data_IF_840691493309
#
_entry.id   IF_840691493309
#
_cell.length_a   1.000
_cell.length_b   1.000
_cell.length_c   1.000
_cell.angle_alpha   90.00
_cell.angle_beta   90.00
_cell.angle_gamma   90.00
#
_symmetry.space_group_name_H-M   'P 1'
#
loop_
_entity.id
_entity.type
_entity.pdbx_description
1 polymer ?
#
# COMPACT_ATOMS: atom_id res chain seq x y z
N UNK A 1 -5.08 -25.65 -13.22
CA UNK A 1 -4.05 -25.64 -11.90
C UNK A 1 -3.20 -24.90 -12.09
N UNK A 2 -2.63 -23.49 -11.46
CA UNK A 2 -0.95 -23.25 -11.05
C UNK A 2 -0.04 -23.85 -10.66
N UNK A 3 0.33 -24.70 -11.02
CA UNK A 3 2.02 -25.43 -11.10
C UNK A 3 2.59 -24.32 -10.27
N UNK A 4 2.75 -24.63 -8.78
CA UNK A 4 3.62 -24.06 -7.54
C UNK A 4 5.20 -24.78 -8.18
N UNK A 5 5.70 -23.71 -7.90
CA UNK A 5 7.43 -24.48 -8.04
C UNK A 5 7.67 -24.75 -6.54
N UNK A 6 8.13 -26.07 -6.30
CA UNK A 6 8.27 -25.98 -4.98
C UNK A 6 9.79 -26.10 -4.58
N UNK A 7 10.92 -26.23 -5.56
CA UNK A 7 12.02 -25.26 -5.01
C UNK A 7 12.16 -24.26 -5.87
N UNK A 8 13.13 -23.65 -5.06
CA UNK A 8 13.33 -21.90 -5.34
C UNK A 8 14.20 -22.09 -7.08
N UNK A 9 13.25 -21.14 -7.82
CA UNK A 9 14.42 -20.76 -8.48
C UNK A 9 15.96 -20.85 -8.19
N UNK A 10 16.92 -21.02 -9.31
CA UNK A 10 18.43 -21.30 -8.85
C UNK A 10 19.04 -22.53 -8.63
N UNK A 11 18.07 -23.64 -8.32
CA UNK A 11 18.07 -24.86 -8.05
C UNK A 11 17.00 -25.85 -8.61
N UNK A 12 18.26 -27.08 -8.37
CA UNK A 12 16.79 -28.33 -9.13
C UNK A 12 17.88 -29.27 -8.54
N UNK A 13 17.00 -30.14 -8.04
CA UNK A 13 16.60 -31.85 -7.51
C UNK A 13 17.84 -32.82 -8.04
N UNK A 14 18.92 -32.98 -7.76
CA UNK A 14 19.72 -34.06 -7.98
C UNK A 14 20.39 -34.80 -6.90
N UNK A 15 19.77 -36.52 -6.97
CA UNK A 15 20.03 -37.44 -6.20
C UNK A 15 19.80 -37.47 -4.90
N UNK A 16 18.03 -36.73 -4.68
CA UNK A 16 17.92 -36.29 -3.88
C UNK A 16 18.22 -35.18 -2.58
N UNK A 17 19.13 -34.28 -3.76
CA UNK A 17 19.74 -33.16 -2.50
C UNK A 17 19.18 -32.08 -3.56
N UNK A 18 19.21 -30.82 -3.01
CA UNK A 18 19.33 -29.50 -3.76
C UNK A 18 20.70 -29.06 -4.22
N UNK A 19 21.07 -28.71 -5.53
CA UNK A 19 22.43 -28.65 -6.00
C UNK A 19 21.56 -26.93 -6.69
N UNK A 20 22.96 -26.36 -6.93
CA UNK A 20 22.76 -25.31 -8.04
C UNK A 20 22.43 -25.46 -9.17
N UNK A 21 21.64 -24.84 -9.93
CA UNK A 21 21.35 -24.73 -11.82
C UNK A 21 22.07 -23.41 -12.28
N UNK A 22 23.39 -23.85 -12.94
CA UNK A 22 24.54 -22.78 -13.39
C UNK A 22 23.19 -21.94 -13.92
N UNK A 23 22.82 -22.17 -15.05
CA UNK A 23 21.80 -21.46 -15.87
C UNK A 23 20.69 -20.67 -14.97
N UNK A 24 19.93 -21.01 -14.39
CA UNK A 24 19.03 -20.49 -13.40
C UNK A 24 19.87 -19.47 -12.39
N UNK A 25 20.97 -19.72 -12.09
CA UNK A 25 21.79 -18.67 -11.36
C UNK A 25 22.31 -17.69 -12.04
N UNK A 26 22.73 -17.89 -12.73
CA UNK A 26 23.12 -16.99 -13.79
C UNK A 26 22.16 -15.85 -13.56
N UNK A 27 20.61 -16.39 -14.18
CA UNK A 27 19.89 -15.10 -14.09
C UNK A 27 19.59 -14.25 -12.90
N UNK A 28 19.22 -15.11 -11.53
CA UNK A 28 19.44 -14.73 -10.41
C UNK A 28 20.47 -13.51 -10.41
N UNK A 29 22.09 -13.87 -10.63
CA UNK A 29 22.87 -12.75 -10.14
C UNK A 29 22.54 -11.59 -11.17
N UNK A 30 21.75 -11.85 -12.57
CA UNK A 30 21.62 -10.46 -13.01
C UNK A 30 20.59 -9.73 -12.77
N UNK A 31 19.16 -10.68 -12.00
CA UNK A 31 18.42 -10.09 -11.16
C UNK A 31 19.04 -8.79 -10.14
N UNK A 32 19.21 -9.49 -9.43
CA UNK A 32 19.84 -8.70 -8.07
C UNK A 32 21.20 -7.81 -8.64
N UNK A 33 21.78 -7.53 -9.33
CA UNK A 33 22.53 -6.96 -10.37
C UNK A 33 22.35 -5.40 -10.70
N UNK A 34 21.10 -5.94 -11.82
CA UNK A 34 19.98 -5.14 -12.23
C UNK A 34 18.92 -3.93 -11.16
N UNK A 35 18.50 -4.71 -10.09
CA UNK A 35 17.82 -4.34 -9.31
C UNK A 35 18.77 -2.93 -8.19
N UNK A 36 19.97 -3.46 -7.78
CA UNK A 36 20.70 -2.84 -7.37
C UNK A 36 21.38 -1.38 -8.15
N UNK A 37 21.69 -1.57 -9.22
CA UNK A 37 21.99 -0.67 -10.63
C UNK A 37 20.69 0.34 -10.69
N UNK A 38 19.80 0.43 -9.88
CA UNK A 38 18.32 1.10 -10.35
C UNK A 38 17.29 0.53 -10.81
N UNK A 39 17.32 -0.63 -11.87
CA UNK A 39 16.04 -0.92 -12.23
C UNK A 39 15.07 -1.46 -11.71
N UNK A 40 13.68 -0.79 -11.81
CA UNK A 40 12.12 -1.57 -11.72
C UNK A 40 11.92 -2.94 -11.21
N UNK A 41 11.59 -3.65 -10.64
CA UNK A 41 10.92 -4.88 -10.26
C UNK A 41 10.00 -5.20 -11.79
N UNK A 42 9.36 -4.02 -12.18
CA UNK A 42 8.91 -3.80 -13.37
C UNK A 42 9.59 -4.26 -14.78
N UNK A 43 10.53 -3.55 -15.26
CA UNK A 43 11.68 -3.44 -15.83
C UNK A 43 12.21 -4.52 -15.80
N UNK A 44 13.16 -4.95 -14.96
CA UNK A 44 13.26 -6.70 -15.12
C UNK A 44 12.37 -7.52 -15.54
N UNK A 45 11.44 -7.66 -14.87
CA UNK A 45 10.62 -8.73 -15.67
C UNK A 45 9.98 -8.63 -17.17
N UNK A 46 9.96 -7.48 -17.53
CA UNK A 46 9.83 -6.95 -19.18
C UNK A 46 11.24 -7.69 -19.78
N UNK A 47 12.01 -6.98 -18.97
CA UNK A 47 13.52 -7.40 -19.87
C UNK A 47 13.60 -9.17 -20.37
N UNK A 48 13.56 -10.03 -19.20
CA UNK A 48 13.68 -11.47 -18.55
C UNK A 48 12.68 -12.09 -19.84
N UNK A 49 11.50 -11.37 -19.65
CA UNK A 49 10.22 -11.79 -20.41
C UNK A 49 10.60 -11.66 -21.94
N UNK A 50 11.11 -10.30 -22.46
CA UNK A 50 11.55 -10.10 -24.01
C UNK A 50 12.67 -11.21 -24.00
N UNK A 51 13.59 -11.36 -23.65
CA UNK A 51 15.13 -12.73 -23.51
C UNK A 51 14.39 -13.95 -23.89
N UNK A 52 12.98 -14.08 -23.61
CA UNK A 52 12.60 -15.36 -23.56
C UNK A 52 13.41 -16.65 -22.71
N UNK A 53 13.82 -15.59 -21.36
CA UNK A 53 13.93 -16.39 -20.30
C UNK A 53 13.06 -17.61 -19.56
N UNK A 54 13.22 -18.81 -19.61
CA UNK A 54 12.30 -20.01 -19.55
C UNK A 54 12.13 -19.92 -17.53
N UNK A 55 11.30 -19.21 -16.82
CA UNK A 55 11.07 -19.57 -15.48
C UNK A 55 10.39 -20.91 -14.85
N UNK A 56 9.87 -21.76 -15.76
CA UNK A 56 9.47 -22.62 -15.76
C UNK A 56 9.39 -23.43 -17.01
N UNK A 57 9.63 -24.62 -17.42
CA UNK A 57 9.72 -25.46 -18.65
C UNK A 57 8.41 -25.40 -19.58
N UNK A 58 6.86 -24.60 -18.92
CA UNK A 58 6.08 -24.22 -19.47
C UNK A 58 5.52 -22.56 -19.86
N UNK A 59 6.34 -21.70 -18.82
CA UNK A 59 5.93 -20.33 -18.99
C UNK A 59 7.87 -19.21 -18.88
N UNK A 60 7.79 -18.70 -19.62
CA UNK A 60 8.72 -17.44 -20.38
C UNK A 60 8.58 -15.90 -19.84
N UNK A 61 7.06 -16.24 -19.36
CA UNK A 61 6.93 -15.20 -18.69
C UNK A 61 7.03 -14.24 -17.15
N UNK A 62 7.46 -13.42 -16.97
CA UNK A 62 8.23 -12.60 -15.47
C UNK A 62 7.15 -11.62 -14.97
N UNK A 63 6.71 -11.42 -14.12
CA UNK A 63 5.83 -10.60 -13.62
C UNK A 63 7.15 -9.91 -12.03
N UNK A 64 6.23 -8.60 -11.60
CA UNK A 64 7.12 -7.77 -10.62
C UNK A 64 6.97 -8.61 -9.35
N UNK A 65 6.42 -9.70 -8.91
CA UNK A 65 5.91 -10.04 -7.82
C UNK A 65 6.63 -11.47 -7.88
N UNK A 66 6.88 -12.08 -9.13
CA UNK A 66 8.44 -13.38 -9.15
C UNK A 66 9.74 -12.77 -8.64
N UNK A 67 9.82 -11.59 -9.32
CA UNK A 67 11.49 -11.00 -9.17
C UNK A 67 11.17 -10.53 -7.75
N UNK A 68 10.32 -9.61 -7.17
CA UNK A 68 10.13 -9.35 -5.73
C UNK A 68 10.50 -10.53 -4.95
N UNK A 69 9.86 -11.66 -5.17
CA UNK A 69 9.93 -13.35 -4.19
C UNK A 69 11.44 -13.54 -4.75
N UNK A 70 12.13 -13.28 -5.82
CA UNK A 70 13.85 -13.56 -5.79
C UNK A 70 14.55 -12.75 -4.44
N UNK A 71 14.32 -11.54 -4.83
CA UNK A 71 15.07 -10.59 -3.45
C UNK A 71 14.70 -10.92 -2.86
N UNK A 72 13.50 -11.11 -1.83
CA UNK A 72 13.48 -11.43 -0.70
C UNK A 72 13.94 -12.96 -0.47
N UNK A 73 13.95 -13.84 -0.93
CA UNK A 73 14.43 -15.47 -0.58
C UNK A 73 15.98 -15.29 -0.28
N UNK A 74 15.91 -15.14 1.45
CA UNK A 74 17.39 -15.55 1.98
C UNK A 74 18.04 -16.88 1.59
N UNK A 75 17.05 -18.02 0.73
CA UNK A 75 17.79 -18.95 0.57
C UNK A 75 19.44 -18.85 0.00
N UNK A 76 18.75 -17.54 -1.01
CA UNK A 76 20.37 -17.38 -2.14
C UNK A 76 21.54 -17.12 -1.14
N UNK A 77 21.39 -16.50 -0.22
CA UNK A 77 22.75 -16.64 0.94
C UNK A 77 23.27 -18.05 1.47
N UNK A 78 22.70 -18.25 1.23
CA UNK A 78 22.89 -20.03 1.71
C UNK A 78 22.49 -20.89 3.13
N UNK A 79 21.79 -21.86 3.36
CA UNK A 79 21.39 -22.57 4.26
C UNK A 79 22.02 -23.95 4.27
N UNK A 80 21.34 -24.73 5.60
CA UNK A 80 21.60 -26.09 5.51
C UNK A 80 21.24 -26.99 3.94
N UNK A 81 20.14 -26.79 3.92
CA UNK A 81 19.61 -27.29 2.87
C UNK A 81 19.94 -26.42 1.12
N UNK A 82 20.46 -25.84 1.09
CA UNK A 82 20.84 -24.67 -0.24
C UNK A 82 22.01 -24.05 -0.24
N UNK A 83 22.70 -24.53 -1.29
CA UNK A 83 24.44 -23.40 -1.53
C UNK A 83 23.86 -22.06 -1.94
N UNK A 84 24.50 -21.19 -1.37
CA UNK A 84 25.01 -19.83 -1.97
C UNK A 84 24.76 -19.60 -3.45
N UNK A 85 24.25 -18.72 -4.01
CA UNK A 85 24.14 -18.04 -5.32
C UNK A 85 24.81 -16.88 -5.09
N UNK A 86 24.29 -15.93 -4.05
CA UNK A 86 24.56 -14.64 -4.11
C UNK A 86 25.05 -14.24 -2.44
N UNK A 87 26.33 -13.28 -2.63
CA UNK A 87 26.79 -12.67 -1.39
C UNK A 87 26.40 -12.26 -0.22
N UNK A 88 25.76 -12.42 1.05
CA UNK A 88 25.38 -11.56 2.10
C UNK A 88 24.93 -9.74 1.42
N UNK A 89 25.86 -9.90 1.35
CA UNK A 89 26.11 -8.09 1.43
C UNK A 89 25.33 -7.37 0.12
N UNK A 90 25.64 -8.57 -0.91
CA UNK A 90 24.66 -8.17 -2.05
C UNK A 90 23.14 -8.21 -1.85
N UNK A 91 22.70 -9.37 -0.75
CA UNK A 91 21.59 -9.24 -0.69
C UNK A 91 20.83 -8.85 0.40
N UNK A 92 21.68 -8.45 1.13
CA UNK A 92 21.09 -7.17 2.57
C UNK A 92 20.88 -5.67 1.46
N UNK A 93 22.19 -5.45 0.99
CA UNK A 93 21.34 -4.26 -0.01
C UNK A 93 20.52 -4.24 -0.79
N UNK A 94 20.48 -5.20 -1.52
CA UNK A 94 19.40 -5.46 -2.15
C UNK A 94 17.75 -5.00 -1.31
N UNK A 95 17.69 -5.80 -0.65
CA UNK A 95 16.34 -5.51 0.48
C UNK A 95 16.19 -4.53 0.87
N UNK A 96 17.47 -3.42 1.75
CA UNK A 96 17.57 -2.67 2.47
C UNK A 96 17.15 -1.47 1.18
N UNK A 97 17.12 -2.10 -0.01
CA UNK A 97 17.12 -0.48 -1.29
C UNK A 97 15.44 -0.75 -1.69
N UNK A 98 14.90 -2.17 -1.38
CA UNK A 98 13.38 -2.61 -1.28
C UNK A 98 13.11 -2.07 -0.44
N UNK A 99 13.51 -1.75 0.99
CA UNK A 99 12.41 -1.33 2.21
C UNK A 99 12.37 0.16 1.88
N UNK A 100 13.40 0.72 1.59
CA UNK A 100 13.77 2.27 1.23
C UNK A 100 12.69 2.48 0.15
N UNK A 101 12.49 2.10 -0.97
CA UNK A 101 11.72 2.00 -1.83
C UNK A 101 10.08 2.04 -1.80
N UNK A 102 9.90 1.20 -0.67
CA UNK A 102 8.55 0.77 0.03
C UNK A 102 7.94 2.40 0.97
N UNK A 103 9.41 2.56 1.70
CA UNK A 103 9.13 3.69 3.17
C UNK A 103 8.65 4.68 2.20
N UNK A 104 9.23 5.43 0.86
CA UNK A 104 9.33 6.38 0.28
C UNK A 104 7.80 6.47 -0.35
N UNK A 105 6.98 5.64 -0.41
CA UNK A 105 5.67 5.13 -1.09
C UNK A 105 4.64 5.55 0.18
N UNK A 106 4.95 4.69 1.30
CA UNK A 106 4.33 5.07 2.59
C UNK A 106 4.64 6.42 3.11
N UNK A 107 5.76 7.09 3.57
CA UNK A 107 6.10 8.51 4.15
C UNK A 107 4.96 9.49 3.85
N UNK A 108 4.23 9.61 2.95
CA UNK A 108 3.13 10.56 2.84
C UNK A 108 1.92 9.96 3.37
N UNK A 109 1.68 9.01 3.93
CA UNK A 109 0.40 9.29 5.15
C UNK A 109 0.80 10.32 6.56
N UNK A 110 0.53 11.29 5.89
CA UNK A 110 -0.24 12.12 6.75
C UNK A 110 -0.45 12.01 8.21
N UNK A 111 -0.11 12.02 9.52
CA UNK A 111 -0.63 11.38 10.21
C UNK A 111 -2.06 11.95 10.68
N UNK A 112 -2.24 13.45 10.52
CA UNK A 112 -3.83 13.80 10.65
C UNK A 112 -4.54 13.27 10.15
N UNK A 113 -4.04 13.13 8.84
CA UNK A 113 -5.33 12.31 7.85
C UNK A 113 -5.78 10.88 8.33
N UNK A 114 -4.67 10.19 8.97
CA UNK A 114 -5.08 8.98 9.37
C UNK A 114 -6.22 8.91 9.95
N UNK A 115 -5.77 10.12 11.73
CA UNK A 115 -6.78 10.37 12.23
C UNK A 115 -8.08 10.96 12.34
N UNK A 116 -8.14 11.15 11.02
CA UNK A 116 -9.86 11.58 10.30
C UNK A 116 -10.67 10.64 9.21
N UNK A 117 -9.83 9.20 9.49
CA UNK A 117 -10.37 8.56 8.71
C UNK A 117 -11.16 7.77 9.36
N UNK A 118 -11.56 8.05 10.71
CA UNK A 118 -13.07 7.27 11.85
C UNK A 118 -13.92 8.19 11.81
N UNK A 119 -13.41 9.35 11.15
CA UNK A 119 -14.58 10.44 11.50
C UNK A 119 -15.40 11.04 9.94
N UNK A 120 -15.00 10.57 9.21
CA UNK A 120 -15.49 11.00 7.86
C UNK A 120 -16.17 9.97 7.66
N UNK A 121 -17.37 10.49 7.18
CA UNK A 121 -18.55 10.01 6.60
C UNK A 121 -19.13 10.60 5.56
N UNK A 122 -20.00 9.83 4.55
CA UNK A 122 -20.81 10.41 3.82
C UNK A 122 -22.15 10.84 3.49
N UNK A 123 -22.41 12.09 3.30
CA UNK A 123 -23.14 13.05 3.86
C UNK A 123 -24.67 12.58 3.14
N UNK A 124 -24.39 11.90 2.01
CA UNK A 124 -25.74 11.03 1.53
C UNK A 124 -26.56 10.18 2.16
N UNK A 125 -25.56 9.21 2.96
CA UNK A 125 -25.59 7.81 3.38
C UNK A 125 -25.27 7.50 4.63
N UNK A 126 -24.31 8.50 5.19
CA UNK A 126 -23.66 8.15 6.45
C UNK A 126 -22.90 7.10 6.56
N UNK A 127 -22.80 6.08 5.62
CA UNK A 127 -21.45 5.51 5.50
C UNK A 127 -20.34 6.07 5.77
N UNK A 128 -18.84 4.84 6.37
CA UNK A 128 -17.78 5.59 6.13
C UNK A 128 -17.19 5.74 4.52
N UNK A 129 -16.29 6.76 5.00
CA UNK A 129 -15.49 7.37 3.64
C UNK A 129 -14.10 6.49 3.48
N UNK A 130 -13.46 6.20 2.24
CA UNK A 130 -12.40 5.41 2.33
C UNK A 130 -11.39 6.76 1.57
N UNK A 131 -10.50 6.82 2.01
CA UNK A 131 -9.22 7.88 1.07
C UNK A 131 -8.75 6.70 0.05
N UNK A 132 -8.55 7.40 -0.97
CA UNK A 132 -7.75 6.71 -2.28
C UNK A 132 -6.93 7.46 -3.10
N UNK A 133 -6.22 7.23 -3.27
CA UNK A 133 -4.78 8.26 -4.16
C UNK A 133 -4.84 7.78 -5.57
N UNK A 134 -4.99 8.40 -6.31
CA UNK A 134 -4.84 8.54 -8.10
C UNK A 134 -4.06 9.56 -8.72
N UNK A 135 -2.78 9.05 -9.30
CA UNK A 135 -2.28 9.83 -9.97
C UNK A 135 -2.28 10.18 -11.42
N UNK A 136 -3.35 9.80 -11.54
CA UNK A 136 -4.49 10.13 -13.68
C UNK A 136 -4.82 11.57 -13.04
N UNK A 137 -4.87 12.28 -11.66
CA UNK A 137 -5.60 13.47 -11.62
C UNK A 137 -4.92 14.72 -11.03
N UNK A 138 -5.11 15.95 -11.40
CA UNK A 138 -4.61 16.79 -10.37
C UNK A 138 -4.60 17.25 -8.97
N UNK A 139 -5.73 16.95 -8.40
CA UNK A 139 -5.96 16.53 -7.06
C UNK A 139 -5.84 15.12 -7.05
N UNK A 140 -5.24 14.34 -6.41
CA UNK A 140 -4.46 13.08 -6.53
C UNK A 140 -5.67 12.02 -5.27
N UNK A 141 -6.23 12.68 -3.99
CA UNK A 141 -6.34 12.41 -3.34
C UNK A 141 -8.05 12.50 -3.41
N UNK A 142 -8.55 11.27 -3.19
CA UNK A 142 -10.09 11.38 -3.25
C UNK A 142 -10.84 10.48 -2.00
N UNK A 143 -12.15 10.92 -1.58
CA UNK A 143 -12.99 10.33 -0.51
C UNK A 143 -14.05 9.47 -0.95
N UNK A 144 -14.24 8.32 -1.08
CA UNK A 144 -15.13 7.28 -1.52
C UNK A 144 -16.24 7.04 -1.19
N UNK A 145 -17.10 6.55 -0.55
CA UNK A 145 -18.12 5.97 0.04
C UNK A 145 -18.07 4.69 0.10
N UNK A 146 -18.44 4.28 0.87
CA UNK A 146 -18.14 2.35 1.20
C UNK A 146 -19.40 1.66 0.60
N UNK A 147 -20.37 2.46 0.52
CA UNK A 147 -21.76 1.91 -0.04
C UNK A 147 -21.46 2.09 -1.56
N UNK A 148 -20.99 0.94 -2.28
CA UNK A 148 -21.08 0.98 -3.74
C UNK A 148 -22.61 1.69 -4.16
N UNK A 149 -23.93 1.42 -3.98
CA UNK A 149 -25.01 2.16 -4.71
C UNK A 149 -25.12 3.49 -4.32
N UNK A 150 -24.36 4.25 -3.36
CA UNK A 150 -24.08 5.42 -2.85
C UNK A 150 -23.61 6.02 -3.93
N UNK A 151 -21.95 5.40 -4.49
CA UNK A 151 -20.88 6.18 -5.67
C UNK A 151 -20.74 7.04 -4.97
N UNK A 152 -21.14 8.24 -4.25
CA UNK A 152 -20.16 9.58 -3.76
C UNK A 152 -18.41 9.05 -3.85
N UNK A 153 -18.06 10.39 -4.59
CA UNK A 153 -16.30 10.60 -4.32
C UNK A 153 -16.43 12.09 -4.23
N UNK A 154 -15.61 12.41 -3.82
CA UNK A 154 -14.93 13.51 -3.24
C UNK A 154 -13.73 13.83 -3.27
N UNK A 155 -13.26 14.61 -3.94
CA UNK A 155 -12.07 15.30 -4.36
C UNK A 155 -10.92 16.52 -3.54
N UNK A 156 -10.34 15.97 -2.49
CA UNK A 156 -9.71 17.53 -2.05
C UNK A 156 -8.82 16.66 -1.70
N UNK A 157 -7.72 17.93 -2.05
CA UNK A 157 -6.33 17.60 -1.14
C UNK A 157 -6.12 17.36 0.05
N UNK A 158 -5.27 16.73 0.81
CA UNK A 158 -4.82 16.10 2.06
C UNK A 158 -5.57 17.43 2.79
N UNK A 159 -4.14 18.54 2.28
CA UNK A 159 -3.96 19.67 2.64
C UNK A 159 -5.03 20.58 3.17
N UNK A 160 -5.70 20.83 1.93
CA UNK A 160 -7.01 21.37 1.32
C UNK A 160 -8.09 20.93 2.94
N UNK A 161 -8.30 19.84 2.58
CA UNK A 161 -8.91 18.88 4.31
C UNK A 161 -8.76 19.38 5.68
N UNK A 162 -7.52 18.99 5.99
CA UNK A 162 -6.90 19.67 7.32
C UNK A 162 -7.10 21.19 6.94
N UNK A 163 -6.53 22.01 6.34
CA UNK A 163 -6.98 23.79 7.03
C UNK A 163 -8.36 23.84 6.82
N UNK A 164 -8.87 23.48 6.27
CA UNK A 164 -10.91 23.50 6.49
C UNK A 164 -11.32 22.72 7.83
N UNK A 165 -10.83 22.07 8.49
CA UNK A 165 -10.96 21.09 9.68
C UNK A 165 -10.37 22.24 10.17
N UNK A 166 -8.99 22.32 10.15
CA UNK A 166 -8.36 23.70 11.64
C UNK A 166 -9.19 24.97 11.24
N UNK A 167 -9.58 25.68 10.51
CA UNK A 167 -10.36 27.11 10.96
C UNK A 167 -11.44 26.85 11.38
N UNK A 168 -12.79 25.87 11.24
CA UNK A 168 -13.57 24.90 11.46
C UNK A 168 -13.42 25.03 13.22
N UNK A 169 -12.33 23.94 13.46
CA UNK A 169 -11.65 23.73 15.07
C UNK A 169 -11.28 25.61 15.24
N UNK A 170 -10.48 26.40 14.79
CA UNK A 170 -10.51 27.68 15.79
C UNK A 170 -11.65 28.49 15.76
N UNK A 171 -12.55 28.44 14.67
CA UNK A 171 -13.89 29.36 14.88
C UNK A 171 -15.03 28.38 16.12
N UNK A 172 -14.47 27.26 16.81
CA UNK A 172 -15.45 26.59 17.30
C UNK A 172 -14.70 27.11 18.94
N UNK A 173 -13.47 27.10 19.01
CA UNK A 173 -12.37 27.68 20.39
C UNK A 173 -12.93 29.00 20.15
N UNK A 174 -12.74 29.84 19.45
CA UNK A 174 -13.02 31.45 19.64
C UNK A 174 -14.84 31.64 20.22
N UNK A 175 -15.48 30.71 19.80
CA UNK A 175 -17.14 30.60 19.85
C UNK A 175 -17.58 29.96 21.12
N UNK A 176 -16.52 29.74 21.89
CA UNK A 176 -17.11 28.25 22.68
C UNK A 176 -18.98 28.42 22.96
N UNK A 177 -19.35 29.44 23.23
CA UNK A 177 -20.96 30.10 23.57
C UNK A 177 -21.58 29.66 22.36
N UNK A 178 -21.11 29.12 21.21
CA UNK A 178 -21.73 28.44 20.46
C UNK A 178 -22.32 26.86 20.66
N UNK A 179 -21.40 26.31 21.73
CA UNK A 179 -21.73 24.80 22.05
C UNK A 179 -22.36 24.49 23.13
N UNK A 180 -22.73 25.44 24.00
CA UNK A 180 -23.16 25.64 25.11
C UNK A 180 -24.89 25.32 24.62
N UNK A 181 -25.37 24.38 25.29
CA UNK A 181 -26.80 24.18 25.07
C UNK A 181 -27.78 25.31 25.59
N UNK A 182 -28.42 26.14 24.35
CA UNK A 182 -29.37 27.21 24.80
C UNK A 182 -29.81 26.81 25.98
N UNK A 183 -30.84 27.45 27.10
CA UNK A 183 -31.67 26.85 28.32
C UNK A 183 -33.20 26.69 27.50
N UNK A 184 -33.04 25.65 27.11
CA UNK A 184 -34.67 25.15 27.07
C UNK A 184 -35.31 26.00 28.04
N UNK A 185 -36.07 27.26 27.17
CA UNK A 185 -37.30 27.60 27.85
C UNK A 185 -38.74 26.74 28.62
N UNK A 186 -38.66 26.27 29.68
CA UNK A 186 -40.22 25.75 29.88
C UNK A 186 -40.83 26.66 30.04
N UNK A 187 -42.27 26.05 28.99
CA UNK A 187 -42.94 27.14 28.90
C UNK A 187 -43.98 26.77 30.22
N UNK A 188 -44.10 27.71 30.79
CA UNK A 188 -45.26 27.46 32.43
C UNK A 188 -46.53 27.72 31.93
N UNK A 189 -47.40 26.93 31.44
CA UNK A 189 -49.00 27.34 31.46
C UNK A 189 -49.24 28.44 32.57
N UNK A 190 -50.00 30.16 31.65
CA UNK A 190 -49.79 30.60 32.97
C UNK A 190 -51.69 29.88 33.16
N UNK A 191 -51.47 29.76 34.43
CA UNK A 191 -52.79 29.46 35.07
C UNK A 191 -54.36 30.08 34.96
N UNK A 192 -54.26 30.79 34.24
CA UNK A 192 -55.06 31.53 33.44
C UNK A 192 -56.13 30.58 32.18
N UNK A 193 -54.56 30.57 31.98
CA UNK A 193 -55.08 29.31 30.20
C UNK A 193 -55.57 27.87 30.57
N UNK A 194 -55.91 27.31 31.81
CA UNK A 194 -56.45 26.59 32.22
C UNK A 194 -58.08 26.01 32.74
N UNK A 195 -58.59 27.15 32.53
CA UNK A 195 -60.24 27.39 32.63
C UNK A 195 -60.84 27.26 31.36
N UNK A 196 -61.15 26.69 30.68
CA UNK A 196 -61.79 26.28 29.37
C UNK A 196 -62.05 24.90 29.32
#
# INVERSE_FOLDING_TARGET
MKKIRYIPYGYTMRNGRTVISTEEAEVIRDIFKAYLNGASLKAIAEELTSRQIPYTQKTTTWDKARIARIIDNAKYVGTEEYDPIIDEAIYEAAVSLKTARQRNTCEKENDAIDLLRDFVRCDNCGQPMKRRISMKHRIRESWNCTNDECGIRVRISDAQLIETITVLINRIILNDHLLQPKPRKRYEPDAKVTKV
#
